data_IF_278902355825
#
_entry.id   IF_278902355825
#
_cell.length_a   1.000
_cell.length_b   1.000
_cell.length_c   1.000
_cell.angle_alpha   90.00
_cell.angle_beta   90.00
_cell.angle_gamma   90.00
#
_symmetry.space_group_name_H-M   'P 1'
#
loop_
_entity.id
_entity.type
_entity.pdbx_description
1 polymer ?
#
# COMPACT_ATOMS: atom_id res chain seq x y z
N UNK A 1 -4.36 9.92 10.99
CA UNK A 1 -3.87 8.35 10.77
C UNK A 1 -5.79 7.83 10.11
N UNK A 2 -6.79 8.59 10.62
CA UNK A 2 -8.09 7.54 10.55
C UNK A 2 -8.63 7.43 8.50
N UNK A 3 -8.73 8.34 7.56
CA UNK A 3 -8.60 8.38 6.60
C UNK A 3 -7.55 7.71 5.81
N UNK A 4 -6.29 7.33 5.72
CA UNK A 4 -5.65 6.53 5.75
C UNK A 4 -5.35 5.24 6.02
N UNK A 5 -5.64 5.15 6.99
CA UNK A 5 -6.03 3.59 7.12
C UNK A 5 -6.97 3.17 7.29
N UNK A 6 -7.97 3.84 7.12
CA UNK A 6 -9.52 3.08 6.72
C UNK A 6 -9.55 3.14 5.13
N UNK A 7 -8.42 3.83 4.32
CA UNK A 7 -8.79 3.27 3.25
C UNK A 7 -7.62 2.22 2.84
N UNK A 8 -6.69 2.05 3.54
CA UNK A 8 -5.37 1.42 3.27
C UNK A 8 -6.26 -0.38 3.70
N UNK A 9 -7.11 -0.13 4.73
CA UNK A 9 -8.09 -1.50 5.10
C UNK A 9 -8.68 -1.91 3.97
N UNK A 10 -9.95 -1.16 3.54
CA UNK A 10 -10.64 -1.29 1.67
C UNK A 10 -9.71 -1.59 0.95
N UNK A 11 -8.28 -1.15 0.46
CA UNK A 11 -8.06 -1.63 -0.24
C UNK A 11 -6.53 -3.03 -0.26
N UNK A 12 -6.84 -3.82 0.94
CA UNK A 12 -6.10 -4.98 1.06
C UNK A 12 -7.17 -5.84 1.41
N UNK A 13 -8.40 -5.38 2.15
CA UNK A 13 -9.30 -6.13 2.16
C UNK A 13 -9.91 -6.84 0.60
N UNK A 14 -9.87 -6.08 -0.23
CA UNK A 14 -10.06 -5.81 -1.62
C UNK A 14 -8.67 -6.93 -2.52
N UNK A 15 -8.21 -6.73 -2.21
CA UNK A 15 -6.52 -7.64 -2.84
C UNK A 15 -7.10 -8.72 -2.16
N UNK A 16 -7.54 -8.48 -0.56
CA UNK A 16 -7.04 -10.31 -0.04
C UNK A 16 -8.44 -10.94 -0.51
N UNK A 17 -9.93 -10.41 -0.70
CA UNK A 17 -11.01 -11.05 -1.14
C UNK A 17 -11.19 -11.67 -2.54
N UNK A 18 -10.31 -10.80 -3.25
CA UNK A 18 -9.95 -11.44 -4.84
C UNK A 18 -8.90 -12.41 -4.95
N UNK A 19 -8.12 -12.55 -3.82
CA UNK A 19 -6.82 -13.60 -4.14
C UNK A 19 -7.74 -14.60 -2.69
N UNK A 20 -8.23 -15.65 -2.93
CA UNK A 20 -8.24 -16.72 -2.31
C UNK A 20 -7.65 -17.80 -1.64
N UNK A 21 -6.58 -17.68 -2.72
CA UNK A 21 -5.36 -18.41 -2.54
C UNK A 21 -4.59 -17.76 -1.68
N UNK A 22 -4.42 -16.76 -1.71
CA UNK A 22 -3.34 -15.57 -0.30
C UNK A 22 -3.73 -15.83 0.69
N UNK A 23 -5.52 -15.43 1.03
CA UNK A 23 -6.63 -15.88 2.11
C UNK A 23 -6.31 -16.51 2.67
N UNK A 24 -6.39 -18.19 2.03
CA UNK A 24 -6.15 -19.39 2.79
C UNK A 24 -4.64 -19.49 2.98
N UNK A 25 -3.72 -19.52 2.54
CA UNK A 25 -2.71 -19.22 2.65
C UNK A 25 -2.13 -18.19 4.24
N UNK A 26 -2.60 -17.74 4.16
CA UNK A 26 -2.64 -16.23 5.45
C UNK A 26 -3.08 -17.02 6.77
N UNK A 27 -4.46 -17.70 6.12
CA UNK A 27 -5.20 -18.60 7.36
C UNK A 27 -3.88 -19.60 7.83
N UNK A 28 -3.64 -20.59 6.82
CA UNK A 28 -2.87 -21.89 7.52
C UNK A 28 -1.84 -21.10 8.46
N UNK A 29 -1.09 -19.81 7.65
CA UNK A 29 -0.05 -19.44 8.51
C UNK A 29 -0.01 -18.04 8.76
N UNK A 30 -0.81 -17.97 10.18
CA UNK A 30 -1.10 -16.54 10.25
C UNK A 30 0.87 -15.88 10.97
N UNK A 31 1.44 -16.51 10.79
CA UNK A 31 2.76 -15.58 11.18
C UNK A 31 3.20 -14.99 10.57
N UNK A 32 2.80 -15.36 9.03
CA UNK A 32 3.32 -14.91 7.84
C UNK A 32 2.42 -13.01 7.76
N UNK A 33 1.41 -13.09 7.97
CA UNK A 33 0.71 -11.66 8.26
C UNK A 33 1.37 -10.65 8.03
N UNK A 34 2.64 -10.47 9.38
CA UNK A 34 2.98 -8.80 8.91
C UNK A 34 4.16 -8.85 7.63
N UNK A 35 4.82 -9.89 7.78
CA UNK A 35 5.43 -9.50 6.07
C UNK A 35 4.79 -9.19 4.84
N UNK A 36 3.52 -10.63 4.65
CA UNK A 36 2.68 -10.06 3.73
C UNK A 36 2.06 -9.00 3.71
N UNK A 37 1.99 -7.68 4.70
CA UNK A 37 1.64 -6.54 4.84
C UNK A 37 2.54 -6.08 4.51
N UNK A 38 3.72 -5.91 4.53
CA UNK A 38 5.02 -4.93 4.20
C UNK A 38 4.85 -5.21 2.55
N UNK A 39 4.67 -6.45 1.91
CA UNK A 39 4.65 -6.32 0.79
C UNK A 39 3.29 -5.68 -0.27
N UNK A 40 1.79 -5.99 0.85
CA UNK A 40 0.69 -5.43 0.22
C UNK A 40 0.95 -3.83 0.39
N UNK A 41 1.16 -3.18 1.05
CA UNK A 41 1.71 -1.84 1.44
C UNK A 41 3.14 -1.29 0.34
N UNK A 42 3.75 -2.49 -0.19
CA UNK A 42 4.64 -2.15 -1.12
C UNK A 42 4.04 -1.68 -2.24
N UNK A 43 2.88 -3.07 -2.72
CA UNK A 43 2.48 -3.53 -3.65
C UNK A 43 1.46 -2.88 -4.09
N UNK A 44 0.28 -2.23 -3.21
CA UNK A 44 -0.76 -1.91 -3.14
C UNK A 44 -0.88 0.28 -3.30
N UNK A 45 -0.63 0.80 -4.28
CA UNK A 45 -1.09 1.79 -4.31
C UNK A 45 -1.87 2.74 -3.53
N UNK A 46 -1.77 3.43 -2.77
CA UNK A 46 -2.75 3.87 -1.45
C UNK A 46 -3.06 5.16 -2.07
N UNK A 47 -1.97 5.99 -3.24
CA UNK A 47 -2.40 7.19 -3.54
C UNK A 47 -2.42 7.11 -5.19
N UNK A 48 -3.14 7.67 -5.75
CA UNK A 48 -3.18 7.66 -7.47
C UNK A 48 -2.46 8.46 -7.91
N UNK A 49 -1.10 9.19 -7.66
CA UNK A 49 -0.18 10.38 -7.88
C UNK A 49 1.14 10.63 -7.18
N UNK A 50 1.59 10.82 -7.74
CA UNK A 50 2.93 10.86 -7.11
C UNK A 50 3.42 12.13 -5.52
N UNK A 51 3.92 12.09 -4.64
CA UNK A 51 4.41 12.25 -3.53
C UNK A 51 4.00 13.63 -3.21
N UNK A 52 4.00 14.26 -1.84
CA UNK A 52 4.19 15.73 -1.93
C UNK A 52 5.60 16.40 -2.25
N UNK A 53 5.04 17.53 -2.72
CA UNK A 53 6.24 18.46 -3.85
C UNK A 53 7.11 18.38 -2.81
N UNK A 54 8.56 18.96 -2.93
CA UNK A 54 9.29 20.03 -2.72
C UNK A 54 10.21 20.43 -3.29
N UNK A 55 10.40 21.84 -2.83
CA UNK A 55 11.17 23.23 -3.51
C UNK A 55 12.66 22.90 -3.56
N UNK A 56 13.29 22.88 -4.13
CA UNK A 56 14.72 22.93 -4.46
C UNK A 56 15.01 24.41 -3.78
N UNK A 57 15.59 24.70 -2.72
CA UNK A 57 16.30 25.97 -1.89
C UNK A 57 17.29 26.49 -2.89
N UNK A 58 18.41 25.62 -3.01
CA UNK A 58 19.65 25.62 -3.93
C UNK A 58 19.63 24.79 -5.02
N UNK A 59 20.74 25.15 -6.05
CA UNK A 59 20.78 24.80 -6.98
C UNK A 59 21.81 22.90 -6.41
N UNK A 60 20.44 22.08 -6.76
CA UNK A 60 21.16 20.44 -6.76
C UNK A 60 21.17 19.69 -8.01
N UNK A 61 22.71 19.05 -8.27
CA UNK A 61 22.92 17.87 -9.26
C UNK A 61 22.46 16.34 -8.29
N UNK A 62 21.40 16.10 -9.05
CA UNK A 62 20.87 14.91 -8.69
C UNK A 62 20.82 14.01 -9.80
N UNK A 63 21.52 12.56 -10.08
CA UNK A 63 21.57 11.27 -10.99
C UNK A 63 22.02 12.56 -12.62
N UNK A 64 23.12 13.18 -12.42
CA UNK A 64 23.47 14.04 -13.54
C UNK A 64 22.32 14.88 -13.86
N UNK A 65 21.52 14.93 -12.96
CA UNK A 65 20.32 16.54 -13.81
C UNK A 65 20.03 17.23 -12.76
N UNK A 66 20.69 18.71 -13.29
CA UNK A 66 20.74 19.56 -12.34
C UNK A 66 18.86 20.55 -11.80
N UNK A 67 18.73 20.09 -10.97
CA UNK A 67 17.74 20.71 -10.26
C UNK A 67 17.82 22.18 -10.06
N UNK A 68 16.81 23.46 -10.46
CA UNK A 68 17.99 24.99 -9.67
C UNK A 68 16.69 25.27 -8.35
N UNK A 69 17.15 26.10 -8.19
CA UNK A 69 16.61 26.65 -7.10
C UNK A 69 15.06 27.27 -7.13
N UNK A 70 14.19 26.88 -6.75
CA UNK A 70 12.95 27.33 -6.85
C UNK A 70 12.23 26.18 -7.87
N UNK A 71 12.65 25.26 -8.16
CA UNK A 71 11.89 24.30 -9.03
C UNK A 71 11.15 23.17 -7.99
N UNK A 72 9.89 22.80 -8.84
CA UNK A 72 9.13 21.69 -7.47
C UNK A 72 9.79 20.36 -8.22
N UNK A 73 9.71 19.67 -7.71
CA UNK A 73 10.19 18.22 -7.74
C UNK A 73 8.91 17.54 -6.85
N UNK A 74 8.67 16.18 -7.50
CA UNK A 74 7.80 15.53 -7.38
C UNK A 74 8.61 14.10 -6.87
N UNK A 75 8.38 13.61 -5.33
CA UNK A 75 9.20 11.92 -5.34
C UNK A 75 7.91 10.99 -5.65
N UNK A 76 8.13 9.79 -7.08
CA UNK A 76 7.34 8.85 -6.98
C UNK A 76 7.06 8.02 -6.45
N UNK A 77 6.80 7.73 -5.09
CA UNK A 77 6.65 6.43 -4.50
C UNK A 77 5.93 5.13 -5.17
N UNK A 78 5.17 5.51 -6.29
CA UNK A 78 4.56 4.08 -6.97
C UNK A 78 5.56 4.06 -7.85
N UNK A 79 6.90 4.58 -8.61
CA UNK A 79 7.66 4.10 -9.66
C UNK A 79 8.46 3.34 -8.28
N UNK A 80 8.85 4.48 -7.32
CA UNK A 80 9.63 3.68 -6.40
C UNK A 80 9.77 2.33 -5.71
N UNK A 81 8.59 1.73 -5.35
CA UNK A 81 8.09 1.16 -5.51
C UNK A 81 7.75 -0.34 -6.01
N UNK A 82 7.89 0.16 -7.52
CA UNK A 82 8.04 -0.79 -8.47
C UNK A 82 9.47 -0.95 -9.17
N UNK A 83 10.44 -0.21 -8.47
CA UNK A 83 11.76 0.13 -9.20
C UNK A 83 12.66 -1.69 -9.37
N UNK A 84 13.12 -1.92 -10.39
CA UNK A 84 13.34 -3.62 -10.77
C UNK A 84 14.72 -3.55 -10.52
N UNK A 85 15.59 -2.66 -9.86
CA UNK A 85 16.96 -1.93 -9.81
C UNK A 85 16.71 -2.50 -8.27
N UNK A 86 15.55 -2.60 -7.25
CA UNK A 86 15.55 -2.61 -5.75
C UNK A 86 14.37 -4.07 -5.70
N UNK A 87 13.23 -4.28 -6.47
CA UNK A 87 12.63 -5.37 -6.47
C UNK A 87 12.85 -6.00 -6.91
N UNK A 88 12.76 -7.35 -7.42
CA UNK A 88 12.63 -8.66 -8.27
C UNK A 88 11.16 -8.47 -8.66
N UNK A 89 10.63 -8.55 -10.02
CA UNK A 89 9.69 -8.85 -10.14
C UNK A 89 8.77 -7.65 -9.63
N UNK A 90 8.94 -6.50 -9.76
CA UNK A 90 8.65 -5.38 -9.25
C UNK A 90 6.66 -5.51 -9.12
N UNK A 91 6.55 -5.66 -10.22
CA UNK A 91 4.92 -5.44 -10.82
C UNK A 91 4.15 -6.93 -10.22
N UNK A 92 4.71 -7.93 -9.58
CA UNK A 92 3.98 -9.37 -8.84
C UNK A 92 3.90 -8.70 -7.41
N UNK A 93 2.44 -9.26 -6.98
CA UNK A 93 2.39 -9.17 -5.04
C UNK A 93 2.93 -10.37 -4.61
N UNK A 94 4.38 -10.39 -4.38
CA UNK A 94 4.85 -11.39 -3.86
C UNK A 94 5.03 -11.38 -1.82
N UNK A 95 3.90 -12.25 -1.65
CA UNK A 95 3.82 -12.53 -0.46
C UNK A 95 5.39 -13.09 0.50
N UNK A 96 5.83 -13.22 0.16
CA UNK A 96 7.30 -14.42 0.48
C UNK A 96 8.39 -13.91 -0.28
N UNK A 97 8.06 -12.17 -0.76
CA UNK A 97 9.28 -11.15 -1.06
C UNK A 97 9.82 -11.07 0.56
N UNK A 98 11.56 -11.03 0.61
CA UNK A 98 12.13 -10.58 1.63
C UNK A 98 11.54 -8.91 2.20
N UNK A 99 11.20 -8.91 3.70
CA UNK A 99 10.89 -7.43 3.84
C UNK A 99 12.30 -6.54 3.73
N UNK A 100 11.82 -5.86 2.44
CA UNK A 100 12.96 -4.35 2.61
C UNK A 100 12.10 -3.21 2.16
N UNK A 101 13.08 -2.22 2.95
CA UNK A 101 12.11 -1.10 2.80
C UNK A 101 11.61 -0.55 1.69
N UNK A 102 10.25 -0.01 1.92
CA UNK A 102 9.28 0.67 0.86
C UNK A 102 8.98 1.83 1.05
N UNK A 103 9.05 2.76 -0.16
CA UNK A 103 8.15 4.37 0.39
C UNK A 103 6.89 4.57 0.32
N UNK A 104 6.75 3.49 0.78
CA UNK A 104 4.54 3.61 1.07
C UNK A 104 4.59 5.01 2.31
N UNK A 105 5.58 4.94 3.40
CA UNK A 105 5.40 5.92 4.44
C UNK A 105 5.75 6.96 4.24
N UNK A 106 6.85 7.63 3.04
CA UNK A 106 7.73 7.78 2.41
C UNK A 106 8.97 7.97 3.18
N UNK A 107 10.25 8.64 3.40
CA UNK A 107 11.61 9.08 3.82
C UNK A 107 11.92 10.04 4.05
N UNK A 108 12.76 9.92 5.60
CA UNK A 108 13.53 11.11 5.79
C UNK A 108 12.95 11.95 6.89
N UNK A 109 12.91 13.42 7.13
CA UNK A 109 12.60 13.71 8.06
C UNK A 109 10.73 14.29 8.29
N UNK A 110 10.51 13.71 6.57
CA UNK A 110 9.27 13.46 7.19
C UNK A 110 8.29 12.32 6.50
N UNK A 111 9.10 11.31 6.99
CA UNK A 111 8.52 9.90 7.10
C UNK A 111 7.31 10.18 8.02
N UNK A 112 6.49 8.58 7.36
CA UNK A 112 5.19 8.65 8.54
C UNK A 112 5.33 8.82 9.62
N UNK A 113 4.85 9.57 10.62
CA UNK A 113 4.53 9.93 12.04
C UNK A 113 3.94 8.79 12.46
N UNK A 114 2.72 8.31 12.02
CA UNK A 114 1.76 7.26 12.20
C UNK A 114 2.68 5.74 11.68
N UNK A 115 3.39 5.89 10.92
CA UNK A 115 3.39 4.35 10.51
C UNK A 115 3.40 3.22 11.21
N UNK A 116 3.81 3.13 12.43
CA UNK A 116 4.13 2.60 13.69
C UNK A 116 2.47 1.91 14.11
N UNK A 117 1.91 2.92 13.99
CA UNK A 117 0.27 3.11 14.09
C UNK A 117 -0.08 2.37 13.33
N UNK A 118 -0.55 2.52 12.02
CA UNK A 118 -0.98 2.34 10.56
C UNK A 118 -0.40 0.83 10.63
N UNK A 119 0.86 0.29 10.97
CA UNK A 119 0.94 -1.18 10.99
C UNK A 119 0.43 -2.01 11.86
N UNK A 120 0.62 -1.92 13.07
CA UNK A 120 -0.42 -2.38 14.23
C UNK A 120 -1.43 -2.47 13.89
N UNK A 121 -2.57 -1.47 13.75
CA UNK A 121 -3.52 -1.11 13.09
C UNK A 121 -4.05 -2.38 12.07
N UNK A 122 -3.43 -2.11 10.95
CA UNK A 122 -3.21 -3.01 9.68
C UNK A 122 -3.27 -4.50 10.19
N UNK A 123 -2.31 -4.93 10.98
CA UNK A 123 -1.89 -6.23 11.41
C UNK A 123 -3.23 -7.08 12.64
N UNK A 124 -3.52 -5.83 13.45
CA UNK A 124 -4.79 -6.01 14.17
C UNK A 124 -6.27 -6.75 13.55
N UNK A 125 -6.44 -5.76 12.55
CA UNK A 125 -7.55 -5.91 11.86
C UNK A 125 -7.49 -7.31 11.01
N UNK A 126 -6.44 -7.56 10.22
CA UNK A 126 -6.47 -8.87 9.31
C UNK A 126 -6.20 -9.64 10.10
N UNK A 127 -5.69 -9.73 11.29
CA UNK A 127 -5.32 -10.99 12.21
C UNK A 127 -6.71 -11.58 12.65
N UNK A 128 -7.44 -10.55 12.86
CA UNK A 128 -9.00 -10.54 13.42
C UNK A 128 -10.11 -10.90 12.17
N UNK A 129 -9.92 -10.42 11.09
CA UNK A 129 -11.15 -10.88 10.22
C UNK A 129 -10.65 -12.13 10.02
N UNK A 130 -9.11 -12.20 9.34
CA UNK A 130 -8.97 -14.16 8.64
C UNK A 130 -9.31 -15.17 9.87
N UNK A 131 -9.33 -14.72 11.43
CA UNK A 131 -9.62 -15.68 12.25
C UNK A 131 -10.91 -15.71 12.72
N UNK A 132 -11.79 -14.65 12.92
CA UNK A 132 -13.00 -14.26 12.63
C UNK A 132 -14.39 -14.62 12.05
N UNK A 133 -13.71 -14.69 10.34
CA UNK A 133 -14.44 -14.82 9.67
C UNK A 133 -13.96 -15.98 7.90
N UNK A 134 -13.35 -16.89 8.34
CA UNK A 134 -12.94 -17.66 7.74
C UNK A 134 -13.57 -18.08 6.22
N UNK A 135 -14.97 -17.82 6.23
CA UNK A 135 -16.02 -17.84 4.83
C UNK A 135 -16.12 -16.71 4.22
N UNK A 136 -15.59 -15.41 4.71
CA UNK A 136 -15.46 -13.92 4.12
C UNK A 136 -15.09 -13.87 2.79
N UNK A 137 -16.56 -13.56 1.93
CA UNK A 137 -15.83 -13.49 0.70
C UNK A 137 -16.85 -11.86 -0.21
N UNK A 138 -16.76 -11.27 -1.49
CA UNK A 138 -17.25 -10.39 -2.07
C UNK A 138 -18.86 -10.75 -1.81
N UNK A 139 -19.47 -9.69 -1.84
CA UNK A 139 -21.19 -10.41 -1.93
C UNK A 139 -21.19 -9.69 -3.73
N UNK A 140 -20.76 -9.39 -4.43
CA UNK A 140 -21.17 -8.37 -5.85
C UNK A 140 -19.49 -8.91 -6.42
N UNK A 141 -19.27 -9.23 -7.94
CA UNK A 141 -18.62 -9.31 -8.46
C UNK A 141 -17.06 -8.04 -8.49
N UNK A 142 -16.10 -8.95 -8.11
CA UNK A 142 -14.96 -7.85 -8.05
C UNK A 142 -15.20 -6.28 -8.83
N UNK A 143 -15.65 -6.73 -10.25
CA UNK A 143 -15.68 -5.35 -11.13
C UNK A 143 -16.43 -4.06 -10.94
N UNK A 144 -17.53 -4.67 -10.35
CA UNK A 144 -19.10 -4.15 -9.88
C UNK A 144 -18.50 -3.13 -8.41
N UNK A 145 -17.12 -3.16 -7.44
CA UNK A 145 -16.92 -2.63 -6.82
C UNK A 145 -16.11 -1.13 -6.86
N UNK A 146 -17.19 -0.12 -6.59
CA UNK A 146 -17.13 1.18 -6.99
C UNK A 146 -15.95 1.97 -6.16
N UNK A 147 -15.07 2.64 -6.83
CA UNK A 147 -13.91 3.13 -6.70
C UNK A 147 -13.86 4.45 -6.35
N UNK A 148 -13.42 5.01 -5.63
CA UNK A 148 -12.96 6.69 -5.64
C UNK A 148 -12.37 6.97 -7.14
N UNK A 149 -12.80 8.02 -7.88
CA UNK A 149 -12.25 7.90 -8.72
C UNK A 149 -12.17 9.54 -9.06
N UNK A 150 -12.54 10.52 -7.95
CA UNK A 150 -12.61 11.90 -8.00
C UNK A 150 -11.59 13.18 -6.92
N UNK A 151 -10.28 11.95 -6.11
CA UNK A 151 -9.61 12.64 -5.57
C UNK A 151 -8.10 11.77 -5.35
N UNK A 152 -7.22 12.74 -5.20
CA UNK A 152 -6.19 11.67 -5.11
C UNK A 152 -5.49 10.43 -4.36
N UNK A 153 -6.49 9.80 -3.89
CA UNK A 153 -6.68 9.00 -3.25
C UNK A 153 -7.16 7.43 -3.71
N UNK A 154 -6.89 6.34 -3.58
CA UNK A 154 -7.67 5.03 -3.65
C UNK A 154 -7.81 4.69 -2.63
N UNK A 155 -9.14 3.91 -3.45
CA UNK A 155 -10.15 3.22 -2.31
C UNK A 155 -11.16 3.00 -2.94
N UNK A 156 -12.13 1.61 -2.53
CA UNK A 156 -13.14 1.44 -2.74
C UNK A 156 -14.20 2.42 -1.78
N UNK A 157 -15.28 3.02 -2.28
CA UNK A 157 -16.38 3.59 -1.81
C UNK A 157 -17.38 2.60 -1.01
N UNK A 158 -17.44 1.43 -1.55
CA UNK A 158 -18.15 0.49 -0.33
C UNK A 158 -17.60 -0.73 -0.88
N UNK A 159 -17.47 -1.99 0.18
CA UNK A 159 -16.81 -3.10 -0.08
C UNK A 159 -18.07 -4.19 0.26
N UNK A 160 -18.71 -4.67 -1.03
CA UNK A 160 -20.12 -5.94 0.18
C UNK A 160 -19.52 -6.72 0.18
N UNK A 161 -19.73 -7.41 1.39
CA UNK A 161 -19.51 -8.65 1.65
C UNK A 161 -20.22 -9.51 2.35
N UNK A 162 -20.12 -11.08 2.27
CA UNK A 162 -20.73 -12.21 3.34
C UNK A 162 -20.07 -13.28 3.45
N UNK A 163 -20.41 -13.61 4.75
CA UNK A 163 -19.86 -14.99 5.57
C UNK A 163 -20.07 -16.12 5.54
#
# INVERSE_FOLDING_TARGET
GQDTTTYQLGNIAYTLLTRPDLMRSLRAEPQRLPRTLEELLRHIPFRKGVGIPRIALEDVELSGVLIKAGDVVHVSYLTANRDSAKFDRPDELDPDRPTIPHMTFGWGAHHCLGAPLATMELEVAFSTLLTRFPALRLDVPPADVSWNTTSIWRYPLALPVTW
#
